data_IF_334783755309
#
_entry.id   IF_334783755309
#
_cell.length_a   1.000
_cell.length_b   1.000
_cell.length_c   1.000
_cell.angle_alpha   90.00
_cell.angle_beta   90.00
_cell.angle_gamma   90.00
#
_symmetry.space_group_name_H-M   'P 1'
#
loop_
_entity.id
_entity.type
_entity.pdbx_description
1 polymer ?
#
# COMPACT_ATOMS: atom_id res chain seq x y z
N UNK A 1 -14.63 -11.64 2.55
CA UNK A 1 -13.81 -12.16 2.10
C UNK A 1 -12.80 -10.90 1.66
N UNK A 2 -11.84 -10.70 0.92
CA UNK A 2 -10.96 -9.74 0.90
C UNK A 2 -11.49 -8.32 -0.38
N UNK A 3 -11.11 -6.98 -0.33
CA UNK A 3 -10.82 -6.01 -1.47
C UNK A 3 -9.41 -5.60 -1.63
N UNK A 4 -9.35 -5.56 -3.04
CA UNK A 4 -8.14 -4.40 -3.32
C UNK A 4 -8.21 -3.26 -3.56
N UNK A 5 -7.76 -2.02 -3.26
CA UNK A 5 -8.52 -0.55 -3.27
C UNK A 5 -7.96 0.09 -4.71
N UNK A 6 -8.18 0.92 -5.53
CA UNK A 6 -7.25 2.19 -6.16
C UNK A 6 -5.90 2.18 -5.78
N UNK A 7 -5.17 2.42 -6.48
CA UNK A 7 -3.56 2.72 -6.60
C UNK A 7 -2.97 4.11 -7.03
N UNK A 8 -2.39 4.27 -6.87
CA UNK A 8 -1.49 5.51 -7.59
C UNK A 8 -1.34 5.08 -8.98
N UNK A 9 -1.34 4.13 -9.76
CA UNK A 9 -1.14 3.45 -10.92
C UNK A 9 -2.68 3.66 -11.81
N UNK A 10 -3.87 4.01 -10.77
CA UNK A 10 -5.41 4.23 -11.60
C UNK A 10 -6.12 2.63 -11.40
N UNK A 11 -5.13 1.88 -11.36
CA UNK A 11 -6.06 0.64 -10.96
C UNK A 11 -6.43 -0.15 -9.82
N UNK A 12 -7.35 -0.61 -9.42
CA UNK A 12 -7.26 -1.87 -8.01
C UNK A 12 -5.90 -2.87 -8.09
N UNK A 13 -5.55 -3.52 -7.05
CA UNK A 13 -4.33 -4.26 -6.97
C UNK A 13 -2.58 -4.16 -7.06
N UNK A 14 -2.15 -4.60 -7.49
CA UNK A 14 -0.48 -4.56 -7.20
C UNK A 14 0.06 -3.94 -8.29
N UNK A 15 0.48 -2.80 -8.39
CA UNK A 15 1.57 -2.31 -9.13
C UNK A 15 2.93 -2.16 -9.02
N UNK A 16 3.51 -2.72 -9.38
CA UNK A 16 5.54 -2.88 -8.90
C UNK A 16 6.28 -1.71 -8.80
N UNK A 17 7.46 -1.97 -8.89
CA UNK A 17 8.47 -0.68 -8.92
C UNK A 17 8.77 -0.43 -10.28
N UNK A 18 8.78 0.81 -10.20
CA UNK A 18 8.67 1.43 -11.64
C UNK A 18 9.59 2.99 -11.19
N UNK A 19 10.77 2.93 -10.65
CA UNK A 19 11.67 4.18 -10.29
C UNK A 19 12.15 5.41 -11.73
N UNK A 20 12.39 6.08 -11.27
CA UNK A 20 12.55 7.07 -12.52
C UNK A 20 14.24 6.27 -12.75
N UNK A 21 14.32 6.55 -14.54
CA UNK A 21 15.93 5.92 -14.71
C UNK A 21 16.75 7.01 -14.06
N UNK A 22 18.22 6.75 -13.49
CA UNK A 22 19.00 7.22 -12.32
C UNK A 22 18.91 7.85 -11.67
N UNK A 23 17.48 8.06 -10.90
CA UNK A 23 16.90 8.60 -9.90
C UNK A 23 17.03 8.21 -8.00
N UNK A 24 18.71 6.80 -8.30
CA UNK A 24 19.10 6.24 -6.85
C UNK A 24 18.11 5.06 -6.27
N UNK A 25 18.49 4.57 -5.68
CA UNK A 25 17.20 3.47 -4.87
C UNK A 25 16.56 4.34 -4.31
N UNK A 26 15.19 3.62 -4.95
CA UNK A 26 13.73 3.91 -4.24
C UNK A 26 13.53 2.97 -3.23
N UNK A 27 12.50 2.97 -2.42
CA UNK A 27 12.19 2.46 -0.71
C UNK A 27 10.70 2.16 -1.22
N UNK A 28 10.79 0.81 -1.38
CA UNK A 28 9.21 0.15 -1.43
C UNK A 28 8.78 -0.74 -0.08
N UNK A 29 7.77 0.05 0.82
CA UNK A 29 7.39 -0.42 2.39
C UNK A 29 6.52 -1.00 2.03
N UNK A 30 6.30 -2.33 2.40
CA UNK A 30 5.01 -3.34 2.51
C UNK A 30 5.26 -3.36 3.93
N UNK A 31 3.55 -3.20 4.03
CA UNK A 31 3.07 -3.21 5.74
C UNK A 31 1.85 -4.31 5.97
N UNK A 32 2.08 -5.05 6.84
CA UNK A 32 1.06 -5.65 7.39
C UNK A 32 0.35 -5.24 8.63
N UNK A 33 -1.01 -4.99 8.47
CA UNK A 33 -1.70 -4.23 9.68
C UNK A 33 -2.36 -5.53 10.18
N UNK A 34 -2.48 -5.93 11.45
CA UNK A 34 -3.47 -6.26 12.50
C UNK A 34 -4.46 -5.56 13.07
N UNK A 35 -5.93 -5.66 12.59
CA UNK A 35 -6.86 -4.81 12.98
C UNK A 35 -8.38 -5.14 13.57
N UNK A 36 -8.63 -4.40 14.67
CA UNK A 36 -9.79 -4.57 15.76
C UNK A 36 -11.00 -5.07 15.12
N UNK A 37 -10.97 -4.70 13.74
CA UNK A 37 -12.52 -4.99 13.50
C UNK A 37 -12.45 -6.01 12.24
N UNK A 38 -13.67 -6.69 12.14
CA UNK A 38 -13.80 -8.11 11.01
C UNK A 38 -13.78 -7.43 9.53
N UNK A 39 -14.09 -6.22 9.58
CA UNK A 39 -14.01 -5.44 8.03
C UNK A 39 -13.88 -4.05 8.26
N UNK A 40 -13.06 -3.63 7.29
CA UNK A 40 -12.85 -1.95 6.76
C UNK A 40 -14.13 -1.59 6.67
N UNK A 41 -14.60 0.05 6.70
CA UNK A 41 -15.11 -0.11 5.68
C UNK A 41 -15.00 0.88 4.26
N UNK A 42 -14.36 0.05 3.35
CA UNK A 42 -14.02 0.41 2.09
C UNK A 42 -14.36 -0.03 0.89
N UNK A 43 -14.14 -0.14 -0.16
CA UNK A 43 -14.57 -0.70 -1.45
C UNK A 43 -12.87 -0.33 -2.54
N UNK A 44 -12.96 -1.15 -3.59
CA UNK A 44 -12.40 -0.81 -4.57
C UNK A 44 -11.92 0.27 -5.09
N UNK A 45 -13.10 1.12 -5.45
CA UNK A 45 -12.38 2.71 -5.60
C UNK A 45 -12.12 3.59 -4.73
N UNK A 46 -12.01 3.42 -3.72
CA UNK A 46 -11.87 4.04 -2.28
C UNK A 46 -9.65 3.90 -2.48
N UNK A 47 -9.37 5.15 -2.60
CA UNK A 47 -7.82 5.81 -2.69
C UNK A 47 -7.08 4.80 -1.37
N UNK A 48 -5.62 4.60 -1.21
CA UNK A 48 -4.73 4.18 -0.91
C UNK A 48 -4.73 5.38 0.58
N UNK A 49 -5.55 6.23 0.31
CA UNK A 49 -5.39 7.38 1.71
C UNK A 49 -6.59 6.90 2.65
N UNK A 50 -7.92 6.53 2.06
CA UNK A 50 -8.98 6.31 2.35
C UNK A 50 -8.80 4.95 3.31
N UNK A 51 -8.00 4.48 2.68
CA UNK A 51 -7.66 2.84 3.48
C UNK A 51 -6.89 2.82 4.90
N UNK A 52 -6.00 4.08 4.68
CA UNK A 52 -4.58 4.67 5.58
C UNK A 52 -5.97 5.19 6.60
N UNK A 53 -6.53 5.90 6.28
CA UNK A 53 -7.54 6.55 7.55
C UNK A 53 -8.48 5.30 8.19
N UNK A 54 -8.84 4.54 7.51
CA UNK A 54 -9.45 3.41 8.36
C UNK A 54 -8.49 2.36 9.16
N UNK A 55 -7.44 1.87 9.14
CA UNK A 55 -6.51 1.49 8.94
C UNK A 55 -5.78 2.13 10.39
N UNK A 56 -5.63 3.60 10.00
CA UNK A 56 -5.48 4.41 11.73
C UNK A 56 -6.16 4.42 12.79
N UNK A 57 -7.11 4.03 12.99
CA UNK A 57 -8.38 3.88 13.24
C UNK A 57 -8.42 2.86 14.06
N UNK A 58 -7.92 1.53 13.14
CA UNK A 58 -8.47 0.27 13.64
C UNK A 58 -6.92 -0.56 14.40
N UNK A 59 -6.21 -0.14 13.65
CA UNK A 59 -4.68 -1.06 13.83
C UNK A 59 -4.07 -0.91 15.28
N UNK A 60 -4.04 -2.30 15.69
CA UNK A 60 -4.04 -3.35 16.78
C UNK A 60 -2.23 -3.33 16.94
N UNK A 61 -1.52 -3.76 15.82
CA UNK A 61 0.10 -3.74 15.68
C UNK A 61 0.20 -3.85 14.05
N UNK A 62 1.30 -2.95 13.48
CA UNK A 62 1.53 -3.50 12.34
C UNK A 62 2.87 -4.31 12.27
N UNK A 63 3.54 -4.42 10.93
CA UNK A 63 4.77 -5.14 10.61
C UNK A 63 5.39 -4.71 9.39
N UNK A 64 6.41 -4.04 9.42
CA UNK A 64 6.59 -3.57 7.72
C UNK A 64 8.36 -4.25 7.34
N UNK A 65 8.22 -4.36 6.17
CA UNK A 65 9.52 -4.62 5.45
C UNK A 65 10.01 -4.23 4.57
N UNK A 66 11.27 -3.11 4.13
CA UNK A 66 11.25 -2.31 3.15
C UNK A 66 12.47 -3.61 2.05
N UNK A 67 12.23 -3.31 0.88
CA UNK A 67 12.52 -3.40 -0.15
C UNK A 67 12.83 -2.50 -0.64
N UNK A 68 14.68 -2.36 -1.64
CA UNK A 68 15.04 -0.96 -2.80
C UNK A 68 14.87 -2.07 -4.04
N UNK A 69 14.29 -1.03 -5.16
CA UNK A 69 14.69 -0.96 -6.68
C UNK A 69 15.65 0.40 -6.62
N UNK A 70 16.57 -0.02 -7.86
CA UNK A 70 17.08 1.49 -8.22
C UNK A 70 16.68 1.18 -10.34
N UNK A 71 16.02 2.08 -10.96
CA UNK A 71 15.89 2.00 -12.44
C UNK A 71 17.75 2.47 -12.68
N UNK A 72 18.55 1.71 -13.16
CA UNK A 72 19.96 2.58 -13.31
C UNK A 72 19.86 3.01 -14.68
N UNK A 73 18.86 2.81 -15.79
CA UNK A 73 19.21 3.43 -17.22
C UNK A 73 19.35 1.99 -17.87
#
# INVERSE_FOLDING_TARGET
GAVQGRTDYGEAGFGGAAPPPGHGPHRYIFTVFAVDVERLDVTEDNSGAVFGFNLHFHTLAKASITATYENRG
#
